data_IF_285252081413
#
_entry.id   IF_285252081413
#
_cell.length_a   1.000
_cell.length_b   1.000
_cell.length_c   1.000
_cell.angle_alpha   90.00
_cell.angle_beta   90.00
_cell.angle_gamma   90.00
#
_symmetry.space_group_name_H-M   'P 1'
#
loop_
_entity.id
_entity.type
_entity.pdbx_description
1 polymer ?
#
# COMPACT_ATOMS: atom_id res chain seq x y z
N UNK A 1 -14.20 -16.85 -3.24
CA UNK A 1 -13.25 -17.07 -4.69
C UNK A 1 -12.56 -15.90 -4.64
N UNK A 2 -11.13 -16.01 -4.62
CA UNK A 2 -9.96 -14.46 -4.32
C UNK A 2 -9.29 -14.30 -5.81
N UNK A 3 -10.02 -13.12 -5.91
CA UNK A 3 -9.37 -12.34 -7.46
C UNK A 3 -7.97 -12.35 -7.54
N UNK A 4 -7.48 -12.86 -9.00
CA UNK A 4 -6.24 -13.02 -9.38
C UNK A 4 -4.91 -11.97 -9.58
N UNK A 5 -5.97 -10.69 -9.20
CA UNK A 5 -5.35 -9.14 -9.43
C UNK A 5 -6.14 -8.62 -8.48
N UNK A 6 -5.54 -7.85 -7.37
CA UNK A 6 -5.97 -6.88 -6.53
C UNK A 6 -5.83 -5.88 -7.04
N UNK A 7 -6.15 -4.79 -7.03
CA UNK A 7 -5.75 -2.83 -7.36
C UNK A 7 -5.96 -2.36 -6.03
N UNK A 8 -5.36 -2.02 -5.22
CA UNK A 8 -5.53 -0.39 -4.43
C UNK A 8 -4.96 0.53 -4.74
N UNK A 9 -5.88 1.52 -4.42
CA UNK A 9 -6.01 2.81 -4.97
C UNK A 9 -5.93 3.74 -4.25
N UNK A 10 -5.06 5.29 -3.85
CA UNK A 10 -4.95 5.82 -3.33
C UNK A 10 -4.78 5.70 -1.59
N UNK A 11 -3.82 4.58 -1.77
CA UNK A 11 -3.18 4.68 -0.68
C UNK A 11 -2.41 5.95 0.20
N UNK A 12 -2.70 6.24 1.22
CA UNK A 12 -2.48 7.48 1.91
C UNK A 12 -2.98 8.66 1.69
N UNK A 13 -3.97 9.03 1.36
CA UNK A 13 -5.44 10.19 1.11
C UNK A 13 -5.79 10.55 2.42
N UNK A 14 -6.06 9.34 2.79
CA UNK A 14 -6.70 9.00 4.20
C UNK A 14 -6.08 8.31 5.48
N UNK A 15 -5.86 8.37 6.49
CA UNK A 15 -4.96 8.11 7.61
C UNK A 15 -6.03 6.96 7.52
N UNK A 16 -5.47 5.49 7.93
CA UNK A 16 -6.35 4.46 8.79
C UNK A 16 -6.18 4.57 9.93
N UNK A 17 -7.46 4.14 10.81
CA UNK A 17 -7.49 3.81 11.96
C UNK A 17 -6.88 2.40 12.32
N UNK A 18 -6.81 2.48 13.57
CA UNK A 18 -6.02 1.08 14.05
C UNK A 18 -6.16 -0.18 13.61
N UNK A 19 -7.59 -0.66 13.56
CA UNK A 19 -8.47 -1.42 12.87
C UNK A 19 -8.44 -1.83 11.59
N UNK A 20 -8.34 -0.76 10.83
CA UNK A 20 -8.41 -0.61 9.07
C UNK A 20 -6.87 -1.03 9.03
N UNK A 21 -6.16 -0.56 9.60
CA UNK A 21 -4.44 -0.66 8.85
C UNK A 21 -4.10 -2.15 9.56
N UNK A 22 -4.99 -2.94 10.59
CA UNK A 22 -4.63 -4.55 10.32
C UNK A 22 -5.08 -5.03 9.72
N UNK A 23 -6.48 -4.90 9.07
CA UNK A 23 -7.34 -5.28 7.94
C UNK A 23 -6.34 -5.27 6.96
N UNK A 24 -5.63 -4.43 6.94
CA UNK A 24 -5.27 -4.07 5.49
C UNK A 24 -3.76 -4.93 5.39
N UNK A 25 -3.37 -4.99 6.58
CA UNK A 25 -1.95 -5.64 6.83
C UNK A 25 -2.08 -7.25 6.92
N UNK A 26 -3.86 -7.76 6.72
CA UNK A 26 -4.50 -9.24 6.60
C UNK A 26 -4.88 -9.73 5.11
N UNK A 27 -4.75 -8.55 4.34
CA UNK A 27 -5.04 -8.18 2.66
C UNK A 27 -3.64 -8.51 2.68
N UNK A 28 -2.95 -8.11 2.41
CA UNK A 28 -1.37 -8.00 1.97
C UNK A 28 -0.91 -9.05 2.40
N UNK A 29 -0.63 -9.68 3.49
CA UNK A 29 -0.09 -11.15 4.37
C UNK A 29 -0.84 -12.14 3.17
N UNK A 30 -2.29 -12.02 3.01
CA UNK A 30 -2.89 -13.53 2.65
C UNK A 30 -2.41 -13.36 1.14
N UNK A 31 -2.18 -12.39 0.52
CA UNK A 31 -1.45 -12.12 -1.38
C UNK A 31 -0.13 -12.35 -1.68
N UNK A 32 0.25 -12.32 -0.34
CA UNK A 32 2.04 -11.99 -0.50
C UNK A 32 2.10 -13.47 -0.97
N UNK A 33 3.29 -13.56 -1.92
CA UNK A 33 3.35 -15.14 -2.47
C UNK A 33 2.35 -15.76 -3.31
N UNK A 34 1.20 -15.36 -3.11
CA UNK A 34 -0.07 -15.70 -4.06
C UNK A 34 -0.64 -15.75 -4.92
N UNK A 35 -0.91 -14.27 -5.25
CA UNK A 35 -1.25 -13.43 -6.18
C UNK A 35 -1.16 -11.97 -6.17
N UNK A 36 -0.90 -11.26 -7.11
CA UNK A 36 -1.08 -10.24 -8.48
C UNK A 36 -1.47 -9.36 -7.33
N UNK A 37 -0.73 -7.88 -7.05
CA UNK A 37 -1.20 -6.89 -6.32
C UNK A 37 -0.91 -4.86 -7.37
N UNK A 38 -1.61 -4.80 -7.64
CA UNK A 38 -0.93 -3.30 -7.76
C UNK A 38 -1.83 -2.23 -7.04
N UNK A 39 -0.72 -1.47 -6.12
CA UNK A 39 -1.24 -0.60 -5.55
C UNK A 39 -0.70 1.08 -6.10
N UNK A 40 -1.34 1.99 -5.93
CA UNK A 40 -0.86 3.03 -6.11
C UNK A 40 -1.41 4.39 -4.94
N UNK A 41 -0.03 5.13 -4.53
CA UNK A 41 0.22 6.08 -3.56
C UNK A 41 0.49 7.20 -3.66
N UNK A 42 0.47 8.66 -3.68
CA UNK A 42 0.92 9.77 -3.72
C UNK A 42 1.88 9.93 -2.45
N UNK A 43 2.21 8.86 -1.87
CA UNK A 43 3.58 9.09 -0.40
C UNK A 43 4.27 8.46 -0.75
N UNK A 44 5.95 8.65 -0.56
CA UNK A 44 7.04 8.34 -0.48
C UNK A 44 6.55 6.75 0.75
N UNK A 45 7.22 6.07 0.65
CA UNK A 45 7.69 4.77 1.84
C UNK A 45 7.12 5.57 2.84
N UNK A 46 8.53 6.49 3.47
CA UNK A 46 8.67 6.92 4.68
C UNK A 46 7.43 7.62 5.10
N UNK A 47 6.42 7.80 5.00
CA UNK A 47 5.29 8.40 5.20
C UNK A 47 3.98 7.89 5.61
N UNK A 48 4.34 6.39 5.36
CA UNK A 48 3.50 5.54 5.41
C UNK A 48 3.49 5.09 6.66
N UNK A 49 4.15 5.34 7.57
CA UNK A 49 3.82 5.19 9.20
C UNK A 49 2.74 6.16 9.95
N UNK A 50 3.06 7.30 9.56
CA UNK A 50 2.18 8.49 9.97
C UNK A 50 0.40 7.43 9.28
N UNK A 51 0.44 6.97 8.24
CA UNK A 51 -1.11 7.06 7.80
C UNK A 51 -1.33 5.48 8.10
N UNK A 52 -0.66 4.67 8.54
CA UNK A 52 -0.98 3.29 9.48
C UNK A 52 -0.80 3.79 10.68
N UNK A 53 -1.73 4.55 11.59
CA UNK A 53 -2.10 4.71 12.70
C UNK A 53 -0.98 5.12 13.48
N UNK A 54 0.78 5.53 12.90
CA UNK A 54 1.70 5.60 13.94
C UNK A 54 2.45 4.29 14.26
N UNK A 55 2.01 3.02 13.36
CA UNK A 55 2.73 1.47 13.37
C UNK A 55 3.59 1.58 13.14
N UNK A 56 4.87 1.94 13.18
CA UNK A 56 5.87 1.77 12.49
C UNK A 56 6.02 0.22 12.53
N UNK A 57 5.94 -0.50 13.44
CA UNK A 57 6.53 -2.26 13.20
C UNK A 57 5.76 -2.86 12.19
N UNK A 58 4.03 -2.07 11.96
CA UNK A 58 3.00 -3.06 11.33
C UNK A 58 3.07 -2.54 9.92
N UNK A 59 3.55 -0.80 9.66
CA UNK A 59 3.84 -0.68 8.45
C UNK A 59 5.60 -0.73 7.74
N UNK A 60 6.78 -0.98 8.49
CA UNK A 60 7.63 -1.80 7.97
C UNK A 60 7.45 -3.40 7.96
N UNK A 61 6.42 -4.05 8.73
CA UNK A 61 6.12 -5.75 8.09
C UNK A 61 5.41 -5.78 7.12
N UNK A 62 4.31 -4.84 7.14
CA UNK A 62 3.87 -4.57 5.91
C UNK A 62 4.63 -4.19 4.49
N UNK A 63 5.38 -3.21 4.45
CA UNK A 63 6.11 -2.78 2.90
C UNK A 63 7.44 -4.19 2.93
N UNK A 64 7.74 -4.62 3.59
CA UNK A 64 8.72 -5.69 3.75
C UNK A 64 7.86 -6.90 2.84
N UNK A 65 6.91 -7.19 2.89
CA UNK A 65 5.88 -7.94 2.30
C UNK A 65 5.71 -7.62 0.35
N UNK A 66 5.30 -5.96 0.55
CA UNK A 66 4.82 -5.30 -0.60
C UNK A 66 6.47 -5.15 -1.44
N UNK A 67 7.58 -4.91 -0.93
CA UNK A 67 8.62 -4.45 -1.54
C UNK A 67 9.37 -5.64 -1.71
N UNK A 68 9.20 -6.76 -1.51
CA UNK A 68 10.10 -8.75 -1.54
C UNK A 68 9.86 -9.13 -2.90
N UNK A 69 8.85 -8.62 -3.73
CA UNK A 69 8.59 -8.80 -4.87
C UNK A 69 7.41 -7.83 -5.70
N UNK A 70 8.11 -7.14 -5.60
CA UNK A 70 7.51 -5.44 -6.53
C UNK A 70 8.45 -5.27 -7.26
N UNK A 71 8.20 -3.99 -8.65
CA UNK A 71 8.31 -3.48 -10.00
C UNK A 71 7.69 -2.07 -9.09
N UNK A 72 8.72 -1.07 -8.84
CA UNK A 72 8.42 0.12 -8.14
C UNK A 72 8.30 0.97 -9.28
N UNK A 73 7.43 1.75 -9.63
CA UNK A 73 7.21 3.15 -10.70
C UNK A 73 6.67 4.16 -9.98
N UNK A 74 7.68 5.14 -10.13
CA UNK A 74 8.05 6.45 -9.90
C UNK A 74 7.60 7.37 -10.53
N UNK A 75 6.48 7.96 -10.48
CA UNK A 75 5.40 8.48 -11.42
C UNK A 75 6.31 10.18 -11.24
N UNK A 76 6.64 10.94 -12.23
CA UNK A 76 6.52 12.20 -12.28
C UNK A 76 6.17 13.16 -13.09
N UNK A 77 6.25 14.26 -12.75
CA UNK A 77 5.41 15.20 -13.73
C UNK A 77 3.99 16.16 -13.43
N UNK A 78 3.52 16.75 -14.59
CA UNK A 78 2.29 17.94 -14.01
C UNK A 78 1.18 16.65 -13.73
N UNK A 79 0.12 17.26 -13.43
CA UNK A 79 -1.26 16.90 -13.17
C UNK A 79 -1.73 16.93 -14.46
N UNK A 80 -1.91 15.63 -15.18
CA UNK A 80 -2.65 15.57 -16.33
C UNK A 80 -4.32 16.16 -16.23
N UNK A 81 -4.85 16.30 -14.63
CA UNK A 81 -6.22 16.77 -14.84
C UNK A 81 -6.52 18.43 -15.03
N UNK A 82 -5.09 19.03 -14.99
CA UNK A 82 -4.46 20.82 -15.12
C UNK A 82 -4.45 21.20 -16.16
N UNK A 83 -4.33 20.13 -16.99
CA UNK A 83 -4.14 20.29 -18.42
C UNK A 83 -5.52 20.28 -19.26
#
# INVERSE_FOLDING_TARGET
>A
MTPRLLIIDEIGYLPFSQEEAKLYFQVIAKRYEKSAMILTSNLSFGQWDQTFAGDAALTSAMLDRILHYSHVIQIKGESYRLR
#
